data_IF_528863210581
#
_entry.id   IF_528863210581
#
_cell.length_a   1.000
_cell.length_b   1.000
_cell.length_c   1.000
_cell.angle_alpha   90.00
_cell.angle_beta   90.00
_cell.angle_gamma   90.00
#
_symmetry.space_group_name_H-M   'P 1'
#
loop_
_entity.id
_entity.type
_entity.pdbx_description
1 polymer ?
#
# COMPACT_ATOMS: atom_id res chain seq x y z
N UNK A 1 -11.61 9.60 -7.36
CA UNK A 1 -11.96 8.22 -6.09
C UNK A 1 -10.94 8.20 -5.68
N UNK A 2 -10.77 7.81 -4.36
CA UNK A 2 -9.33 7.38 -3.93
C UNK A 2 -10.03 6.45 -2.63
N UNK A 3 -8.86 5.19 -3.37
CA UNK A 3 -9.34 4.22 -2.74
C UNK A 3 -7.88 3.61 -1.81
N UNK A 4 -8.34 2.52 -0.75
CA UNK A 4 -6.73 2.06 0.01
C UNK A 4 -7.17 0.63 -0.46
N UNK A 5 -5.82 -0.06 -0.02
CA UNK A 5 -5.69 -1.65 0.39
C UNK A 5 -4.68 -1.40 0.83
N UNK A 6 -4.98 -2.93 1.67
CA UNK A 6 -3.36 -3.36 2.72
C UNK A 6 -2.69 -4.45 1.73
N UNK A 7 -1.42 -4.48 2.21
CA UNK A 7 -0.96 -5.23 1.92
C UNK A 7 0.61 -5.42 2.61
N UNK A 8 1.11 -7.09 2.70
CA UNK A 8 2.06 -7.50 3.35
C UNK A 8 3.91 -6.57 3.19
N UNK A 9 3.89 -6.15 2.20
CA UNK A 9 4.57 -4.98 1.64
C UNK A 9 4.75 -4.24 0.92
N UNK A 10 6.11 -3.48 0.53
CA UNK A 10 5.88 -2.22 -0.47
C UNK A 10 6.38 -2.93 -1.69
N UNK A 11 6.80 -4.08 -1.72
CA UNK A 11 6.86 -4.55 -3.09
C UNK A 11 5.35 -4.97 -3.88
N UNK A 12 4.27 -5.50 -2.70
CA UNK A 12 3.31 -5.69 -3.16
C UNK A 12 2.54 -5.09 -3.69
N UNK A 13 2.05 -3.86 -2.84
CA UNK A 13 1.48 -2.65 -3.09
C UNK A 13 1.93 -2.14 -4.53
N UNK A 14 3.00 -2.05 -5.11
CA UNK A 14 3.50 -1.01 -5.52
C UNK A 14 3.20 -2.54 -7.02
N UNK A 15 3.47 -4.00 -7.11
CA UNK A 15 3.21 -4.37 -7.92
C UNK A 15 1.12 -4.30 -8.31
N UNK A 16 0.74 -4.19 -7.38
CA UNK A 16 -0.72 -4.18 -7.34
C UNK A 16 -1.20 -2.50 -7.95
N UNK A 17 -0.44 -1.86 -8.04
CA UNK A 17 -0.63 -0.27 -8.27
C UNK A 17 -0.37 -0.66 -10.15
N UNK A 18 0.76 -1.39 -10.72
CA UNK A 18 1.50 -1.52 -11.53
C UNK A 18 0.25 -2.72 -11.89
N UNK A 19 -0.08 -3.19 -11.72
CA UNK A 19 -0.99 -4.17 -12.47
C UNK A 19 -2.56 -3.61 -12.97
N UNK A 20 -3.11 -2.80 -11.89
CA UNK A 20 -4.34 -2.48 -11.92
C UNK A 20 -4.33 -0.91 -12.66
N UNK A 21 -3.19 -0.11 -12.98
CA UNK A 21 -3.04 0.65 -13.51
C UNK A 21 -3.41 1.96 -12.84
N UNK A 22 -3.27 2.16 -11.33
CA UNK A 22 -3.93 2.66 -10.40
C UNK A 22 -2.52 3.93 -10.16
N UNK A 23 -3.26 5.51 -10.08
CA UNK A 23 -2.31 6.64 -9.33
C UNK A 23 -1.78 5.97 -7.88
N UNK A 24 -0.35 6.04 -7.13
CA UNK A 24 -0.67 6.23 -6.22
C UNK A 24 -0.19 7.51 -5.70
N UNK A 25 -0.92 7.48 -4.32
CA UNK A 25 -1.07 9.00 -3.90
C UNK A 25 -0.50 8.31 -2.80
N UNK A 26 -0.53 7.95 -1.59
CA UNK A 26 0.63 7.11 -0.81
C UNK A 26 0.75 5.82 -0.40
N UNK A 27 1.85 5.61 0.62
CA UNK A 27 1.99 4.56 0.63
C UNK A 27 2.49 4.35 2.16
N UNK A 28 2.00 4.14 3.16
CA UNK A 28 2.33 3.82 4.91
C UNK A 28 2.08 2.91 5.51
N UNK A 29 2.87 2.72 6.31
CA UNK A 29 2.98 1.43 7.25
C UNK A 29 2.12 1.58 8.12
N UNK A 30 1.32 0.65 8.87
CA UNK A 30 -0.02 0.82 9.39
C UNK A 30 -0.40 -0.53 10.52
N UNK A 31 1.10 -0.95 10.60
CA UNK A 31 0.90 -1.86 11.83
C UNK A 31 2.20 -2.44 11.74
N UNK A 32 2.18 -2.31 13.27
CA UNK A 32 4.33 -2.32 13.88
C UNK A 32 4.42 -3.60 14.85
N UNK A 33 5.24 -4.40 14.74
CA UNK A 33 5.36 -5.98 15.56
C UNK A 33 6.08 -5.27 16.66
N UNK A 34 6.33 -6.17 17.63
CA UNK A 34 7.36 -5.75 18.88
C UNK A 34 8.61 -5.21 18.45
N UNK A 35 9.16 -5.20 17.12
CA UNK A 35 10.40 -4.88 16.95
C UNK A 35 10.37 -3.33 16.49
N UNK A 36 9.11 -3.04 16.25
CA UNK A 36 8.95 -1.67 15.30
C UNK A 36 8.89 -2.03 13.93
N UNK A 37 9.27 -2.69 13.20
CA UNK A 37 9.23 -3.10 11.72
C UNK A 37 7.60 -2.89 11.49
N UNK A 38 7.04 -2.52 10.15
CA UNK A 38 5.51 -3.09 10.13
C UNK A 38 5.56 -4.14 8.72
N UNK A 39 4.34 -4.89 9.43
CA UNK A 39 4.21 -6.20 8.78
C UNK A 39 2.81 -5.72 7.91
N UNK A 40 2.54 -4.86 7.76
CA UNK A 40 1.24 -3.94 6.46
C UNK A 40 1.54 -2.58 6.27
N UNK A 41 1.29 -2.39 5.03
CA UNK A 41 1.38 -0.94 4.24
C UNK A 41 0.13 -1.12 3.84
N UNK A 42 -0.35 0.40 4.35
CA UNK A 42 -1.69 0.77 3.71
C UNK A 42 -1.26 1.72 2.16
N UNK A 43 -1.46 0.84 1.21
CA UNK A 43 -1.83 1.91 -0.23
C UNK A 43 -2.86 2.92 -0.39
N UNK A 44 -2.73 4.19 -0.57
CA UNK A 44 -3.82 5.26 -0.77
C UNK A 44 -3.64 5.27 -2.74
N UNK A 45 -4.14 5.16 -3.40
CA UNK A 45 -4.42 5.63 -4.67
C UNK A 45 -5.65 5.62 -5.16
N UNK A 46 -5.72 6.69 -6.58
CA UNK A 46 -6.57 6.58 -7.18
C UNK A 46 -6.67 6.01 -8.36
N UNK A 47 -8.00 5.59 -8.87
CA UNK A 47 -8.28 4.96 -10.00
C UNK A 47 -8.10 5.74 -11.37
N UNK A 48 -7.96 5.19 -12.41
CA UNK A 48 -7.86 6.07 -13.44
C UNK A 48 -9.21 6.66 -14.69
#
# INVERSE_FOLDING_TARGET
MYEKGFFNSITDAIQFANEENVKIISVLPVHYNANGYSDKYMLVYQEC
#
